data_IF_038732768892
#
_entry.id   IF_038732768892
#
_cell.length_a   1.000
_cell.length_b   1.000
_cell.length_c   1.000
_cell.angle_alpha   90.00
_cell.angle_beta   90.00
_cell.angle_gamma   90.00
#
_symmetry.space_group_name_H-M   'P 1'
#
loop_
_entity.id
_entity.type
_entity.pdbx_description
1 polymer ?
#
# COMPACT_ATOMS: atom_id res chain seq x y z
N UNK A 1 18.95 11.79 42.97
CA UNK A 1 18.83 10.51 42.79
C UNK A 1 18.89 10.00 41.35
N UNK A 2 19.40 8.64 41.10
CA UNK A 2 19.60 8.46 39.52
C UNK A 2 19.36 7.27 39.12
N UNK A 3 18.45 7.00 38.01
CA UNK A 3 18.34 5.48 37.78
C UNK A 3 19.00 4.87 36.78
N UNK A 4 19.26 3.67 37.30
CA UNK A 4 19.94 2.46 36.46
C UNK A 4 19.15 2.00 35.00
N UNK A 5 19.97 2.32 33.73
CA UNK A 5 19.28 1.99 32.70
C UNK A 5 19.23 0.69 32.45
N UNK A 6 20.29 -0.17 32.72
CA UNK A 6 19.96 -1.21 33.18
C UNK A 6 19.02 -2.32 33.92
N UNK A 7 19.26 -2.00 35.35
CA UNK A 7 18.32 -2.26 36.22
C UNK A 7 17.27 -2.17 36.35
N UNK A 8 16.53 -0.87 36.56
CA UNK A 8 16.33 0.74 36.63
C UNK A 8 15.61 0.84 38.12
N UNK A 9 16.89 0.63 39.07
CA UNK A 9 16.90 0.63 40.40
C UNK A 9 17.62 2.47 40.26
N UNK A 10 16.97 2.88 41.55
CA UNK A 10 17.66 4.58 42.10
C UNK A 10 18.15 4.35 42.87
N UNK A 11 19.00 5.21 42.79
CA UNK A 11 20.73 5.60 43.32
C UNK A 11 20.89 7.12 43.90
N UNK A 12 21.41 7.36 45.13
CA UNK A 12 21.93 8.40 45.38
C UNK A 12 22.89 8.06 44.86
N UNK A 13 23.37 9.54 44.06
CA UNK A 13 24.64 9.71 42.95
C UNK A 13 25.85 9.79 44.17
N UNK A 14 26.15 9.83 45.29
CA UNK A 14 27.37 10.05 46.47
C UNK A 14 27.42 8.64 46.75
N UNK A 15 26.22 7.87 46.84
CA UNK A 15 26.46 6.43 47.56
C UNK A 15 27.23 5.76 46.07
N UNK A 16 27.18 5.81 45.11
CA UNK A 16 27.41 5.22 43.65
C UNK A 16 28.62 5.76 42.99
N UNK A 17 29.49 6.93 44.09
CA UNK A 17 30.34 7.14 43.56
C UNK A 17 30.49 8.52 41.90
N UNK A 18 29.06 8.69 41.83
CA UNK A 18 28.82 10.06 41.02
C UNK A 18 28.41 11.70 41.79
N UNK A 19 29.19 12.35 41.34
CA UNK A 19 29.36 13.58 41.60
C UNK A 19 28.04 14.37 41.52
N UNK A 20 27.16 14.70 42.30
CA UNK A 20 25.46 15.22 42.07
C UNK A 20 26.28 16.26 41.20
N UNK A 21 27.34 17.30 40.73
CA UNK A 21 27.26 18.24 40.14
C UNK A 21 27.48 17.66 38.27
N UNK A 22 27.50 16.36 38.29
CA UNK A 22 28.23 15.24 37.10
C UNK A 22 26.52 15.08 36.60
N UNK A 23 25.54 14.94 37.08
CA UNK A 23 24.10 13.75 37.02
C UNK A 23 23.79 14.69 35.86
N UNK A 24 23.73 15.69 35.40
CA UNK A 24 23.15 16.48 34.13
C UNK A 24 23.74 16.29 33.05
N UNK A 25 25.12 15.45 32.70
CA UNK A 25 25.91 15.29 31.95
C UNK A 25 25.80 13.61 31.78
N UNK A 26 25.13 12.79 32.81
CA UNK A 26 25.15 11.54 32.73
C UNK A 26 24.29 11.01 31.76
N UNK A 27 24.70 10.33 30.24
CA UNK A 27 23.45 10.16 29.17
C UNK A 27 22.92 8.78 29.10
N UNK A 28 23.40 7.76 29.49
CA UNK A 28 23.63 6.27 30.21
C UNK A 28 24.19 6.03 31.35
N UNK A 29 23.36 5.49 32.51
CA UNK A 29 23.86 5.46 33.95
C UNK A 29 23.80 3.79 34.04
N UNK A 30 24.98 3.29 34.32
CA UNK A 30 25.04 1.66 34.85
C UNK A 30 25.56 1.74 36.11
N UNK A 31 24.96 0.93 36.84
CA UNK A 31 25.41 0.92 38.69
C UNK A 31 26.24 -0.14 38.76
N UNK A 32 27.05 -0.11 39.82
CA UNK A 32 28.37 -1.13 40.35
C UNK A 32 27.63 -2.44 40.18
N UNK A 33 26.27 -2.61 40.02
CA UNK A 33 26.31 -4.46 39.84
C UNK A 33 26.20 -4.68 38.44
N UNK A 34 25.55 -3.94 37.41
CA UNK A 34 25.26 -3.59 36.03
C UNK A 34 26.50 -3.71 35.29
N UNK A 35 27.43 -2.99 35.96
CA UNK A 35 28.80 -2.77 35.55
C UNK A 35 29.73 -3.64 35.56
N UNK A 36 29.78 -4.73 36.59
CA UNK A 36 29.93 -6.17 36.75
C UNK A 36 29.74 -7.13 36.25
N UNK A 37 28.29 -6.86 35.61
CA UNK A 37 27.73 -8.05 34.58
C UNK A 37 28.06 -8.42 33.59
N UNK A 38 29.07 -9.22 33.03
CA UNK A 38 29.18 -9.70 31.82
C UNK A 38 28.01 -9.48 30.29
N UNK A 39 26.57 -10.04 30.90
CA UNK A 39 25.68 -9.53 30.04
C UNK A 39 25.45 -8.32 29.61
N UNK A 40 26.19 -7.16 30.16
CA UNK A 40 25.79 -5.97 29.97
C UNK A 40 26.98 -5.57 29.36
N UNK A 41 26.79 -5.35 27.78
CA UNK A 41 27.92 -4.69 27.76
C UNK A 41 28.07 -3.09 27.23
N UNK A 42 27.29 -2.44 28.05
CA UNK A 42 27.56 -0.82 28.02
C UNK A 42 27.67 -0.29 29.55
N UNK A 43 28.41 0.60 29.54
CA UNK A 43 28.96 1.20 30.62
C UNK A 43 28.46 2.66 30.93
N UNK A 44 28.17 3.62 31.67
CA UNK A 44 28.06 4.77 31.72
C UNK A 44 28.58 5.69 30.86
N UNK A 45 27.91 6.44 30.33
CA UNK A 45 28.08 7.37 29.59
C UNK A 45 28.11 8.78 29.85
N UNK A 46 28.40 9.72 29.32
CA UNK A 46 28.72 11.09 29.43
C UNK A 46 28.44 11.80 28.42
N UNK A 47 27.66 12.88 28.32
CA UNK A 47 27.38 13.92 27.71
C UNK A 47 28.44 15.15 27.34
N UNK A 48 29.09 15.88 26.52
CA UNK A 48 29.53 16.57 26.37
C UNK A 48 29.29 17.87 26.95
N UNK A 49 29.54 18.55 28.57
CA UNK A 49 29.37 19.52 28.76
C UNK A 49 29.31 20.76 27.68
N UNK A 50 28.80 21.70 28.67
CA UNK A 50 28.74 23.40 27.70
C UNK A 50 30.28 23.73 27.67
N UNK A 51 31.06 24.42 26.86
CA UNK A 51 32.12 25.00 26.18
C UNK A 51 32.25 25.73 27.63
N UNK A 52 31.79 26.40 28.09
CA UNK A 52 31.56 27.35 29.32
C UNK A 52 32.33 26.99 30.42
N UNK A 53 33.48 26.92 31.06
CA UNK A 53 34.26 26.44 32.04
C UNK A 53 33.36 26.59 33.16
N UNK A 54 32.80 26.87 33.77
CA UNK A 54 31.67 27.34 34.68
C UNK A 54 30.52 26.47 34.61
N UNK A 55 29.94 26.78 33.62
CA UNK A 55 28.68 25.54 33.25
C UNK A 55 29.20 23.61 33.34
N UNK A 56 28.21 23.08 33.44
CA UNK A 56 27.92 21.64 33.36
C UNK A 56 26.81 21.21 32.96
N UNK A 57 26.29 22.26 32.45
CA UNK A 57 25.23 21.45 31.67
C UNK A 57 25.22 20.95 30.31
N UNK A 58 25.10 20.11 30.11
CA UNK A 58 25.04 19.24 28.97
C UNK A 58 24.72 20.52 27.48
N UNK A 59 26.19 20.51 26.74
CA UNK A 59 25.83 21.39 25.36
C UNK A 59 24.45 20.32 24.60
N UNK A 60 23.70 22.05 23.76
CA UNK A 60 23.10 20.99 22.16
C UNK A 60 23.65 20.44 21.21
N UNK A 61 24.48 19.33 21.66
CA UNK A 61 24.72 18.40 20.58
C UNK A 61 23.41 18.11 19.36
N UNK A 62 23.90 17.94 18.00
CA UNK A 62 25.24 18.34 17.47
C UNK A 62 25.18 19.86 17.00
N UNK A 63 24.40 20.61 17.29
CA UNK A 63 24.43 22.07 16.52
C UNK A 63 25.40 23.15 17.51
N UNK A 64 25.34 22.91 18.66
CA UNK A 64 25.88 24.20 19.44
C UNK A 64 27.13 23.32 20.56
N UNK A 65 27.94 24.08 20.71
CA UNK A 65 29.26 24.00 21.31
C UNK A 65 28.66 24.15 22.93
N UNK A 66 27.32 24.58 23.43
CA UNK A 66 26.52 25.43 24.51
C UNK A 66 25.94 25.30 25.01
N UNK A 67 25.13 25.02 26.12
CA UNK A 67 23.85 24.69 26.34
C UNK A 67 22.50 25.77 26.46
N UNK A 68 23.05 26.86 26.31
CA UNK A 68 22.28 27.89 25.68
C UNK A 68 23.09 29.00 24.96
N UNK A 69 22.53 29.96 23.97
CA UNK A 69 22.79 30.88 23.23
C UNK A 69 23.42 31.88 24.38
N UNK A 70 22.94 32.35 25.58
CA UNK A 70 23.27 33.43 26.74
C UNK A 70 24.58 32.82 27.20
N UNK A 71 24.99 31.09 27.02
CA UNK A 71 26.49 30.64 27.48
C UNK A 71 27.44 30.89 26.38
N UNK A 72 26.60 30.87 25.42
CA UNK A 72 27.64 31.23 24.26
C UNK A 72 28.53 32.64 24.32
N UNK A 73 27.20 33.27 24.47
CA UNK A 73 27.40 34.46 24.65
C UNK A 73 28.77 34.90 25.20
N UNK A 74 28.00 34.53 26.69
CA UNK A 74 29.47 34.78 27.58
C UNK A 74 30.37 34.29 27.56
N UNK A 75 30.41 33.49 26.89
CA UNK A 75 31.79 32.93 26.97
C UNK A 75 32.60 33.35 25.70
N UNK A 76 31.86 34.09 24.78
CA UNK A 76 32.39 34.92 23.74
C UNK A 76 32.80 35.94 24.49
N UNK A 77 32.17 36.89 25.38
CA UNK A 77 32.49 37.90 25.95
C UNK A 77 33.97 37.92 26.83
N UNK A 78 34.15 36.88 27.69
CA UNK A 78 35.30 36.15 28.48
C UNK A 78 36.35 36.44 27.30
N UNK A 79 36.50 35.28 26.30
CA UNK A 79 37.29 35.03 25.58
C UNK A 79 37.57 37.04 24.45
N UNK A 80 36.73 37.58 24.15
CA UNK A 80 37.36 39.01 23.92
C UNK A 80 37.86 39.82 24.67
N UNK A 81 37.85 39.90 25.79
CA UNK A 81 38.15 40.15 26.59
C UNK A 81 39.74 39.55 27.55
N UNK A 82 39.87 38.48 27.16
CA UNK A 82 41.04 37.91 27.55
C UNK A 82 42.54 37.98 26.29
N UNK A 83 41.72 38.09 25.65
CA UNK A 83 42.89 38.44 24.00
C UNK A 83 42.80 39.69 23.47
N UNK A 84 42.25 40.93 24.16
CA UNK A 84 41.59 42.09 24.16
C UNK A 84 41.42 42.93 22.62
N UNK A 85 40.83 42.11 22.13
CA UNK A 85 40.20 42.01 20.57
C UNK A 85 39.70 43.07 20.80
N UNK A 86 39.50 44.32 19.77
CA UNK A 86 38.41 45.46 19.59
C UNK A 86 37.42 45.23 18.65
N UNK A 87 36.66 45.64 19.44
CA UNK A 87 35.06 45.51 18.27
C UNK A 87 34.79 45.15 16.81
N UNK A 88 36.07 46.47 16.57
CA UNK A 88 35.84 46.39 14.97
C UNK A 88 36.33 45.81 14.33
N UNK A 89 37.47 44.85 14.96
CA UNK A 89 38.22 43.68 14.14
C UNK A 89 37.14 42.38 14.26
N UNK A 90 36.38 42.14 15.11
CA UNK A 90 35.30 41.00 15.87
C UNK A 90 34.41 40.92 14.18
N UNK A 91 33.53 41.98 14.09
CA UNK A 91 32.57 42.42 12.83
C UNK A 91 32.93 41.86 11.46
N UNK A 92 34.36 42.27 11.10
CA UNK A 92 35.13 41.91 9.89
C UNK A 92 35.20 39.99 10.34
N UNK A 93 35.72 39.40 11.04
CA UNK A 93 35.83 37.96 10.94
C UNK A 93 34.14 37.26 11.05
N UNK A 94 32.91 38.13 11.62
CA UNK A 94 31.84 37.30 11.84
C UNK A 94 30.58 38.07 11.13
N UNK A 95 30.79 38.64 10.39
CA UNK A 95 30.08 39.41 9.20
C UNK A 95 29.44 38.04 8.24
N UNK A 96 29.92 37.31 7.89
CA UNK A 96 29.50 35.91 6.92
C UNK A 96 29.36 34.50 7.71
N UNK A 97 29.50 34.80 9.21
CA UNK A 97 28.84 34.01 9.78
C UNK A 97 27.39 33.09 9.98
N UNK A 98 27.43 31.90 9.59
CA UNK A 98 25.68 31.43 10.01
C UNK A 98 25.73 30.79 11.50
N UNK A 99 24.23 30.48 11.96
CA UNK A 99 23.70 29.75 12.60
C UNK A 99 23.85 27.83 12.45
N UNK A 100 24.36 27.26 12.16
CA UNK A 100 24.39 25.65 11.92
C UNK A 100 22.59 25.68 12.40
N UNK A 101 21.69 25.01 11.04
CA UNK A 101 20.43 24.97 11.56
C UNK A 101 20.20 23.50 11.72
N UNK A 102 20.84 22.64 10.90
CA UNK A 102 20.35 21.40 10.81
C UNK A 102 22.12 20.39 10.78
N UNK A 103 22.26 19.06 10.93
CA UNK A 103 23.06 18.24 11.17
C UNK A 103 22.66 17.45 10.53
N UNK A 104 23.26 16.81 9.64
CA UNK A 104 22.90 15.18 8.68
C UNK A 104 23.97 14.43 9.29
N UNK A 105 23.26 13.51 10.17
CA UNK A 105 24.73 12.62 10.35
C UNK A 105 23.68 10.78 8.82
N UNK A 106 24.98 11.05 8.34
CA UNK A 106 24.87 10.33 7.71
C UNK A 106 25.25 8.49 8.03
N UNK A 107 24.28 7.48 8.41
CA UNK A 107 24.41 6.17 8.94
C UNK A 107 24.98 5.49 7.39
N UNK A 108 25.56 5.66 6.66
CA UNK A 108 25.45 4.57 5.75
C UNK A 108 26.64 4.54 5.06
N UNK A 109 27.79 5.13 5.94
CA UNK A 109 29.37 4.76 6.21
C UNK A 109 29.86 4.07 7.04
N UNK A 110 29.27 2.92 7.42
CA UNK A 110 30.22 2.04 8.64
C UNK A 110 31.81 2.14 7.98
N UNK A 111 32.63 3.40 8.33
CA UNK A 111 33.92 3.37 8.38
C UNK A 111 34.32 3.68 9.70
N UNK A 112 35.19 2.04 10.12
CA UNK A 112 35.72 1.95 11.13
C UNK A 112 35.73 2.33 12.01
N UNK A 113 35.12 1.66 13.40
CA UNK A 113 35.44 1.95 15.11
C UNK A 113 34.78 1.85 15.97
N UNK A 114 33.43 1.70 16.41
CA UNK A 114 32.95 0.97 17.32
C UNK A 114 31.91 0.02 17.19
N UNK A 115 31.96 -1.30 17.70
CA UNK A 115 31.20 -2.57 17.71
C UNK A 115 29.99 -2.02 18.10
N UNK A 116 29.18 -1.55 17.67
CA UNK A 116 27.63 -1.46 18.06
C UNK A 116 27.14 -2.83 17.53
N UNK A 117 27.01 -3.93 18.63
CA UNK A 117 26.76 -5.46 18.69
C UNK A 117 25.45 -5.05 17.90
N UNK A 118 25.28 -6.78 17.80
CA UNK A 118 24.05 -7.61 17.51
C UNK A 118 23.08 -7.03 16.76
N UNK A 119 21.93 -5.94 17.04
CA UNK A 119 21.31 -5.79 17.23
C UNK A 119 21.18 -4.72 15.82
N UNK A 120 22.59 -4.20 15.02
CA UNK A 120 22.65 -3.45 13.85
C UNK A 120 22.26 -4.95 12.83
N UNK A 121 22.42 -6.20 12.60
CA UNK A 121 22.18 -7.05 12.42
C UNK A 121 20.78 -7.94 12.66
N UNK A 122 20.42 -7.58 13.44
CA UNK A 122 18.72 -7.72 14.00
C UNK A 122 17.99 -6.62 12.94
N UNK A 123 17.99 -5.53 13.09
CA UNK A 123 17.73 -4.40 12.33
C UNK A 123 17.70 -4.46 11.41
N UNK A 124 18.89 -4.78 10.57
CA UNK A 124 19.07 -4.90 9.02
C UNK A 124 17.95 -6.09 8.78
N UNK A 125 17.78 -7.10 9.40
CA UNK A 125 17.33 -8.63 9.17
C UNK A 125 15.51 -8.04 8.72
N UNK A 126 15.16 -7.09 10.22
CA UNK A 126 13.81 -6.87 10.20
C UNK A 126 13.48 -5.42 9.16
N UNK A 127 14.75 -4.68 8.15
CA UNK A 127 14.37 -3.89 7.33
C UNK A 127 14.08 -4.52 5.72
N UNK A 128 15.10 -5.68 5.80
CA UNK A 128 14.69 -6.48 4.46
C UNK A 128 13.64 -7.13 4.58
N UNK A 129 12.82 -7.68 5.78
CA UNK A 129 11.68 -8.14 5.62
C UNK A 129 10.73 -7.30 5.52
N UNK A 130 10.81 -5.87 6.15
CA UNK A 130 9.77 -4.87 5.78
C UNK A 130 9.89 -4.70 4.28
N UNK A 131 10.91 -4.50 3.42
CA UNK A 131 11.27 -4.17 1.97
C UNK A 131 10.53 -5.08 1.13
N UNK A 132 10.27 -7.04 1.66
CA UNK A 132 9.90 -7.65 1.39
C UNK A 132 8.59 -7.66 1.09
N UNK A 133 7.90 -7.52 2.24
CA UNK A 133 6.56 -7.53 2.47
C UNK A 133 5.91 -6.26 1.77
N UNK A 134 6.50 -4.84 1.78
CA UNK A 134 6.01 -4.06 1.25
C UNK A 134 6.01 -4.42 -0.60
N UNK A 135 6.86 -4.93 -0.84
CA UNK A 135 7.09 -5.24 -2.40
C UNK A 135 5.52 -6.39 -2.67
N UNK A 136 5.57 -7.16 -1.68
CA UNK A 136 3.98 -8.18 -1.99
C UNK A 136 2.84 -7.17 -2.48
N UNK A 137 2.91 -6.47 -1.04
CA UNK A 137 1.65 -5.17 -0.88
C UNK A 137 1.39 -4.56 -1.75
N UNK A 138 2.54 -4.37 -2.64
CA UNK A 138 2.83 -3.28 -3.99
C UNK A 138 2.05 -4.51 -5.21
N UNK A 139 2.56 -5.54 -5.59
CA UNK A 139 2.46 -6.51 -6.28
C UNK A 139 0.95 -7.42 -6.20
N UNK A 140 0.32 -7.61 -5.07
CA UNK A 140 -1.04 -7.59 -4.94
C UNK A 140 -1.96 -6.47 -5.20
N UNK A 141 -1.38 -5.13 -4.62
CA UNK A 141 -2.23 -3.88 -5.30
C UNK A 141 -2.17 -3.88 -7.13
N UNK A 142 -1.18 -4.12 -7.35
CA UNK A 142 -1.41 -3.95 -8.80
C UNK A 142 -2.07 -5.29 -9.36
N UNK A 143 -1.54 -6.39 -9.39
CA UNK A 143 -3.16 -7.15 -9.44
C UNK A 143 -4.23 -7.14 -9.64
N UNK A 144 -4.68 -6.48 -8.13
CA UNK A 144 -5.99 -6.20 -8.04
C UNK A 144 -6.50 -5.04 -9.00
N UNK A 145 -5.95 -3.99 -9.40
CA UNK A 145 -6.18 -2.79 -10.09
C UNK A 145 -6.49 -3.79 -11.36
N UNK A 146 -5.45 -4.16 -11.73
CA UNK A 146 -5.72 -4.75 -13.50
C UNK A 146 -6.96 -5.70 -13.45
N UNK A 147 -7.04 -6.40 -12.55
CA UNK A 147 -8.40 -7.74 -12.46
C UNK A 147 -9.39 -6.52 -12.11
N UNK A 148 -9.51 -5.36 -11.54
CA UNK A 148 -10.79 -4.54 -11.40
C UNK A 148 -10.99 -3.55 -12.85
N UNK A 149 -9.80 -3.48 -13.76
CA UNK A 149 -10.09 -3.16 -14.77
C UNK A 149 -10.91 -4.03 -15.95
N UNK A 150 -10.18 -4.60 -15.52
CA UNK A 150 -11.11 -6.19 -16.32
C UNK A 150 -12.44 -5.84 -15.98
N UNK A 151 -12.54 -6.08 -14.91
CA UNK A 151 -13.72 -6.34 -14.65
C UNK A 151 -15.30 -5.43 -15.21
N UNK A 152 -14.49 -4.40 -14.80
CA UNK A 152 -15.19 -2.79 -15.97
C UNK A 152 -15.51 -2.99 -17.17
N UNK A 153 -13.71 -3.53 -17.94
CA UNK A 153 -14.06 -3.52 -19.21
C UNK A 153 -15.52 -4.26 -19.51
N UNK A 154 -15.39 -5.86 -18.95
CA UNK A 154 -16.18 -6.42 -19.47
C UNK A 154 -17.58 -6.71 -18.98
N UNK A 155 -17.91 -5.50 -17.75
CA UNK A 155 -19.52 -4.65 -17.80
C UNK A 155 -19.67 -3.83 -19.29
N UNK A 156 -18.80 -3.06 -19.92
CA UNK A 156 -18.83 -1.82 -21.02
C UNK A 156 -18.81 -3.29 -22.21
N UNK A 157 -18.29 -4.29 -22.55
CA UNK A 157 -18.96 -5.36 -23.50
C UNK A 157 -20.02 -5.97 -23.15
N UNK A 158 -20.28 -6.54 -22.39
CA UNK A 158 -22.04 -7.04 -21.57
C UNK A 158 -22.89 -6.12 -21.87
N UNK A 159 -22.64 -4.31 -21.49
CA UNK A 159 -23.76 -2.99 -21.92
C UNK A 159 -23.79 -3.16 -23.32
N UNK A 160 -22.60 -3.08 -24.17
CA UNK A 160 -22.82 -3.24 -25.70
C UNK A 160 -23.19 -4.35 -26.04
N UNK A 161 -23.11 -5.54 -25.44
CA UNK A 161 -23.93 -6.53 -26.21
C UNK A 161 -25.06 -6.74 -25.82
N UNK A 162 -25.92 -6.49 -25.00
CA UNK A 162 -27.26 -6.19 -24.44
C UNK A 162 -27.56 -5.42 -25.58
N UNK A 163 -27.52 -3.91 -25.92
CA UNK A 163 -27.79 -3.17 -26.79
C UNK A 163 -27.75 -3.51 -28.15
N UNK A 164 -26.60 -4.24 -28.41
CA UNK A 164 -26.96 -4.92 -29.54
C UNK A 164 -28.41 -6.05 -29.74
N UNK A 165 -28.33 -6.92 -28.68
CA UNK A 165 -29.09 -7.79 -28.47
C UNK A 165 -30.54 -7.12 -28.53
N UNK A 166 -31.18 -5.85 -28.02
CA UNK A 166 -32.03 -5.09 -28.05
C UNK A 166 -32.42 -4.26 -29.70
N UNK A 167 -31.19 -4.38 -30.69
CA UNK A 167 -31.42 -3.49 -31.63
C UNK A 167 -31.63 -4.66 -32.82
N UNK A 168 -31.24 -5.90 -32.32
CA UNK A 168 -31.89 -6.85 -33.64
C UNK A 168 -33.18 -7.07 -34.41
N UNK A 169 -33.28 -7.56 -35.26
CA UNK A 169 -34.52 -7.59 -36.23
C UNK A 169 -35.55 -8.43 -35.14
N UNK A 170 -36.83 -8.57 -35.58
CA UNK A 170 -37.59 -9.73 -35.09
C UNK A 170 -37.45 -10.52 -36.02
N UNK A 171 -37.59 -12.04 -35.66
CA UNK A 171 -37.77 -13.12 -36.53
C UNK A 171 -38.69 -13.17 -37.11
N UNK A 172 -38.34 -13.46 -38.75
CA UNK A 172 -39.17 -13.71 -39.53
C UNK A 172 -39.74 -15.05 -38.80
N UNK A 173 -41.10 -15.15 -38.74
CA UNK A 173 -41.93 -16.11 -38.74
C UNK A 173 -42.85 -17.03 -40.09
N UNK A 174 -42.11 -17.59 -40.84
CA UNK A 174 -42.31 -18.31 -42.04
C UNK A 174 -43.74 -18.71 -41.54
N UNK A 175 -44.97 -19.13 -42.32
CA UNK A 175 -46.17 -19.21 -41.82
C UNK A 175 -46.27 -21.19 -42.29
N UNK A 176 -45.37 -22.04 -41.77
CA UNK A 176 -45.35 -23.64 -41.88
C UNK A 176 -44.83 -24.18 -40.40
N UNK A 177 -45.68 -24.32 -39.60
CA UNK A 177 -45.61 -25.47 -38.69
C UNK A 177 -46.99 -25.98 -38.05
N UNK A 178 -48.27 -25.74 -39.03
CA UNK A 178 -49.73 -26.71 -38.66
C UNK A 178 -49.99 -27.95 -39.14
N UNK A 179 -48.88 -28.62 -39.11
CA UNK A 179 -49.29 -29.88 -39.19
C UNK A 179 -48.27 -30.38 -37.83
N UNK A 180 -49.14 -31.64 -37.59
CA UNK A 180 -50.05 -32.46 -37.58
C UNK A 180 -51.31 -32.78 -36.14
N UNK A 181 -52.20 -32.65 -35.71
CA UNK A 181 -52.85 -33.95 -35.33
C UNK A 181 -53.91 -33.93 -36.20
N UNK A 182 -54.55 -35.52 -35.34
CA UNK A 182 -55.88 -36.36 -36.49
C UNK A 182 -56.92 -35.54 -35.09
N UNK A 183 -58.04 -35.13 -36.24
CA UNK A 183 -59.35 -34.71 -36.29
C UNK A 183 -60.19 -36.09 -35.36
N UNK A 184 -60.18 -35.78 -34.06
CA UNK A 184 -61.42 -36.96 -33.05
C UNK A 184 -62.41 -35.13 -33.17
N UNK A 185 -63.72 -35.83 -33.76
CA UNK A 185 -65.33 -35.20 -33.90
C UNK A 185 -65.76 -34.94 -32.48
N UNK A 186 -66.02 -33.54 -31.95
CA UNK A 186 -66.94 -33.58 -31.14
C UNK A 186 -66.61 -31.57 -30.62
N UNK A 187 -67.27 -31.04 -31.11
CA UNK A 187 -67.43 -29.56 -30.96
C UNK A 187 -68.08 -29.35 -29.65
N UNK A 188 -67.24 -28.30 -29.07
CA UNK A 188 -67.80 -26.72 -28.00
C UNK A 188 -66.66 -26.14 -28.93
N UNK A 189 -67.09 -24.72 -29.08
CA UNK A 189 -66.48 -23.66 -29.79
C UNK A 189 -65.37 -23.07 -28.70
N UNK A 190 -63.91 -23.49 -28.75
CA UNK A 190 -63.05 -22.89 -28.64
C UNK A 190 -62.83 -21.75 -28.90
N UNK A 191 -62.47 -21.01 -27.98
CA UNK A 191 -61.78 -19.48 -28.92
C UNK A 191 -60.54 -19.57 -29.37
N UNK A 192 -60.53 -18.96 -30.97
CA UNK A 192 -58.90 -19.04 -31.49
C UNK A 192 -58.02 -18.58 -30.71
N UNK A 193 -56.20 -19.39 -30.82
CA UNK A 193 -55.41 -19.26 -30.18
C UNK A 193 -54.93 -17.70 -30.76
N UNK A 194 -54.36 -16.75 -30.15
CA UNK A 194 -54.11 -15.74 -30.29
C UNK A 194 -53.09 -16.28 -31.32
N UNK A 195 -52.08 -15.65 -32.32
CA UNK A 195 -50.94 -15.45 -32.79
C UNK A 195 -50.08 -15.27 -31.99
N UNK A 196 -48.78 -15.79 -32.74
CA UNK A 196 -47.40 -15.26 -31.63
C UNK A 196 -47.50 -13.98 -31.39
N UNK A 197 -46.89 -13.54 -29.95
CA UNK A 197 -46.79 -12.24 -29.84
C UNK A 197 -45.53 -11.86 -30.21
N UNK A 198 -45.28 -10.54 -29.99
CA UNK A 198 -43.95 -9.59 -30.35
C UNK A 198 -42.96 -9.96 -29.64
N UNK A 199 -43.32 -10.57 -28.26
CA UNK A 199 -41.95 -10.82 -27.51
C UNK A 199 -41.45 -12.78 -27.60
N UNK A 200 -42.26 -13.37 -28.49
CA UNK A 200 -42.28 -14.65 -28.65
C UNK A 200 -41.37 -14.30 -30.79
N UNK A 201 -41.07 -13.20 -31.03
CA UNK A 201 -40.19 -13.04 -31.94
C UNK A 201 -39.01 -12.38 -31.79
N UNK A 202 -38.61 -11.96 -30.83
CA UNK A 202 -37.63 -11.16 -30.87
C UNK A 202 -36.39 -12.39 -30.37
N UNK A 203 -34.89 -12.22 -31.10
CA UNK A 203 -33.91 -13.08 -30.80
C UNK A 203 -33.22 -13.03 -29.55
N UNK A 204 -33.10 -14.20 -28.98
CA UNK A 204 -32.14 -14.41 -28.12
C UNK A 204 -31.17 -13.37 -27.49
N UNK A 205 -30.63 -13.01 -28.86
CA UNK A 205 -29.04 -12.07 -28.65
C UNK A 205 -27.88 -12.38 -28.02
N UNK A 206 -27.64 -13.54 -27.21
CA UNK A 206 -26.53 -13.81 -26.69
C UNK A 206 -25.24 -14.06 -27.32
N UNK A 207 -24.45 -13.01 -27.09
CA UNK A 207 -22.88 -13.38 -28.19
C UNK A 207 -21.78 -14.06 -27.37
N UNK A 208 -21.31 -14.71 -27.96
CA UNK A 208 -20.24 -16.20 -27.71
C UNK A 208 -18.73 -15.25 -26.87
N UNK A 209 -18.65 -14.26 -27.77
CA UNK A 209 -17.83 -13.71 -26.96
C UNK A 209 -17.50 -12.94 -25.74
N UNK A 210 -18.85 -12.82 -25.02
CA UNK A 210 -19.33 -12.68 -23.46
C UNK A 210 -18.64 -14.06 -22.29
N UNK A 211 -18.19 -14.73 -22.98
CA UNK A 211 -17.15 -16.43 -22.30
C UNK A 211 -15.91 -15.88 -22.34
N UNK A 212 -15.16 -15.34 -22.97
CA UNK A 212 -13.60 -15.49 -23.28
C UNK A 212 -13.44 -14.54 -21.88
N UNK A 213 -13.15 -15.09 -20.76
CA UNK A 213 -11.94 -14.36 -19.63
C UNK A 213 -10.65 -14.43 -19.97
N UNK A 214 -10.82 -12.67 -19.87
CA UNK A 214 -8.78 -12.40 -20.51
C UNK A 214 -7.90 -12.87 -19.45
N UNK A 215 -7.61 -14.41 -19.26
CA UNK A 215 -6.67 -14.62 -18.99
C UNK A 215 -6.43 -16.38 -20.08
N UNK A 216 -6.87 -16.41 -20.56
CA UNK A 216 -6.78 -17.48 -21.58
C UNK A 216 -6.54 -17.44 -23.20
N UNK A 217 -6.42 -15.91 -23.64
CA UNK A 217 -6.71 -15.90 -24.88
C UNK A 217 -4.94 -15.54 -25.30
N UNK A 218 -4.34 -15.31 -24.58
CA UNK A 218 -2.78 -15.32 -24.98
C UNK A 218 -1.67 -16.39 -25.11
N UNK A 219 -2.49 -17.71 -24.92
CA UNK A 219 -1.62 -19.25 -25.47
C UNK A 219 -2.37 -20.24 -26.12
N UNK A 220 -3.50 -19.50 -26.85
CA UNK A 220 -3.91 -20.47 -27.87
C UNK A 220 -3.06 -19.64 -29.39
N UNK A 221 -1.97 -19.93 -28.89
CA UNK A 221 -1.59 -19.74 -30.71
C UNK A 221 -1.60 -21.38 -31.34
N UNK A 222 -2.61 -20.60 -32.61
CA UNK A 222 -3.46 -21.22 -33.30
C UNK A 222 -1.73 -21.97 -34.53
N UNK A 223 -2.00 -23.11 -34.08
CA UNK A 223 -1.23 -24.18 -35.59
C UNK A 223 -2.31 -23.90 -36.41
N UNK A 224 -2.03 -22.93 -37.71
CA UNK A 224 -2.59 -22.90 -38.83
C UNK A 224 -2.73 -24.49 -39.35
N UNK A 225 -3.85 -24.54 -38.99
CA UNK A 225 -4.61 -25.74 -40.14
C UNK A 225 -5.41 -25.10 -41.12
N UNK A 226 -5.60 -25.10 -42.65
CA UNK A 226 -6.21 -24.35 -43.44
C UNK A 226 -7.37 -25.40 -43.56
N UNK A 227 -8.73 -24.97 -43.49
CA UNK A 227 -9.50 -25.47 -44.06
C UNK A 227 -10.83 -25.91 -42.98
N UNK A 228 -11.25 -24.99 -41.94
CA UNK A 228 -12.71 -25.20 -41.18
C UNK A 228 -13.29 -24.03 -41.36
N UNK A 229 -13.64 -23.79 -42.26
CA UNK A 229 -14.72 -22.54 -42.26
C UNK A 229 -15.75 -23.32 -41.07
N UNK A 230 -15.41 -22.74 -39.74
CA UNK A 230 -16.52 -22.56 -38.60
C UNK A 230 -16.70 -21.26 -38.30
N UNK A 231 -17.67 -20.25 -39.58
CA UNK A 231 -18.40 -19.69 -39.17
C UNK A 231 -19.85 -19.86 -38.14
N UNK A 232 -19.15 -19.71 -37.18
CA UNK A 232 -19.53 -19.21 -35.24
C UNK A 232 -20.48 -18.52 -35.99
N UNK A 233 -22.24 -18.43 -35.77
CA UNK A 233 -22.68 -17.79 -35.24
C UNK A 233 -22.31 -17.07 -33.93
N UNK A 234 -21.73 -15.94 -33.73
CA UNK A 234 -21.36 -15.11 -32.63
C UNK A 234 -22.17 -15.09 -31.81
N UNK A 235 -23.68 -14.70 -31.94
CA UNK A 235 -24.94 -14.06 -31.59
C UNK A 235 -25.87 -15.05 -32.04
N UNK A 236 -26.63 -15.68 -30.93
CA UNK A 236 -27.60 -16.52 -30.90
C UNK A 236 -29.25 -15.93 -31.57
N UNK A 237 -29.84 -16.55 -32.29
CA UNK A 237 -31.09 -16.19 -32.77
C UNK A 237 -31.91 -16.88 -32.55
N UNK A 238 -31.97 -17.45 -31.47
CA UNK A 238 -32.97 -18.70 -31.09
C UNK A 238 -34.29 -17.38 -30.49
N UNK A 239 -35.46 -17.64 -31.02
CA UNK A 239 -36.58 -17.09 -30.48
C UNK A 239 -36.45 -16.88 -28.31
N UNK A 240 -36.28 -15.77 -27.70
CA UNK A 240 -35.80 -15.41 -26.66
C UNK A 240 -36.88 -16.18 -25.49
N UNK A 241 -37.57 -16.42 -25.72
CA UNK A 241 -38.97 -17.50 -25.05
C UNK A 241 -38.41 -19.16 -25.02
N UNK A 242 -37.97 -19.13 -26.08
CA UNK A 242 -37.46 -20.72 -26.51
C UNK A 242 -35.83 -21.28 -26.19
N UNK A 243 -35.13 -20.27 -26.63
CA UNK A 243 -33.62 -20.43 -25.90
C UNK A 243 -33.68 -20.78 -24.13
N UNK A 244 -33.56 -22.08 -24.45
CA UNK A 244 -33.19 -22.84 -23.13
C UNK A 244 -31.85 -22.43 -22.32
N UNK A 245 -30.81 -22.31 -23.32
CA UNK A 245 -29.30 -22.40 -23.13
C UNK A 245 -29.25 -21.10 -22.57
N UNK A 246 -29.91 -20.18 -22.72
CA UNK A 246 -29.05 -18.69 -22.35
C UNK A 246 -30.46 -18.03 -21.35
N UNK A 247 -31.31 -18.64 -21.04
CA UNK A 247 -32.66 -17.91 -20.26
C UNK A 247 -31.90 -17.01 -19.28
N UNK A 248 -32.41 -15.69 -19.63
CA UNK A 248 -31.92 -14.37 -18.80
C UNK A 248 -30.83 -14.06 -18.86
N UNK A 249 -29.69 -14.88 -19.97
CA UNK A 249 -28.16 -14.33 -19.81
C UNK A 249 -28.14 -12.42 -19.48
N UNK A 250 -28.45 -11.95 -19.46
CA UNK A 250 -28.32 -10.41 -19.68
C UNK A 250 -28.44 -10.37 -18.44
N UNK A 251 -29.17 -10.63 -17.14
CA UNK A 251 -29.44 -10.38 -15.75
C UNK A 251 -28.35 -11.19 -14.85
N UNK A 252 -28.37 -12.61 -15.34
CA UNK A 252 -27.55 -13.61 -14.83
C UNK A 252 -26.20 -12.86 -14.95
N UNK A 253 -25.23 -12.35 -16.21
CA UNK A 253 -24.02 -11.82 -16.31
C UNK A 253 -24.06 -10.88 -15.89
N UNK A 254 -24.78 -9.31 -15.38
CA UNK A 254 -24.79 -8.24 -14.96
C UNK A 254 -24.20 -8.68 -13.51
N UNK A 255 -25.17 -9.24 -12.69
CA UNK A 255 -25.43 -9.57 -11.60
C UNK A 255 -23.82 -10.49 -11.23
N UNK A 256 -23.28 -11.52 -11.63
CA UNK A 256 -22.27 -11.98 -11.57
C UNK A 256 -21.03 -11.07 -11.96
N UNK A 257 -21.01 -10.00 -12.93
CA UNK A 257 -20.16 -8.70 -13.11
C UNK A 257 -20.03 -7.89 -11.58
N UNK A 258 -21.40 -7.59 -11.67
CA UNK A 258 -21.27 -6.39 -10.41
C UNK A 258 -21.04 -7.19 -9.35
N UNK A 259 -21.29 -8.30 -8.46
CA UNK A 259 -20.57 -9.10 -7.40
C UNK A 259 -19.03 -9.31 -8.12
N UNK A 260 -18.53 -9.00 -9.04
CA UNK A 260 -16.90 -9.87 -8.98
C UNK A 260 -16.20 -8.51 -8.59
N UNK A 261 -16.84 -6.72 -9.48
CA UNK A 261 -16.77 -5.87 -9.56
C UNK A 261 -16.50 -5.49 -7.89
N UNK A 262 -17.41 -5.44 -6.98
CA UNK A 262 -17.79 -5.05 -5.95
C UNK A 262 -16.93 -5.99 -4.38
N UNK A 263 -16.56 -7.10 -4.99
CA UNK A 263 -15.50 -8.03 -4.31
C UNK A 263 -14.06 -7.62 -4.52
N UNK A 264 -13.92 -6.89 -5.75
CA UNK A 264 -12.65 -6.66 -5.76
C UNK A 264 -12.26 -5.33 -5.54
N UNK A 265 -13.36 -4.22 -5.46
CA UNK A 265 -12.94 -3.32 -4.94
C UNK A 265 -13.06 -3.08 -2.91
N UNK A 266 -14.05 -4.18 -2.30
CA UNK A 266 -13.71 -4.07 -1.22
C UNK A 266 -12.35 -5.27 -0.96
N UNK A 267 -11.87 -5.65 -1.40
CA UNK A 267 -10.55 -6.33 -1.26
C UNK A 267 -9.24 -5.26 -1.73
N UNK A 268 -9.39 -4.48 -2.23
CA UNK A 268 -8.65 -3.31 -3.01
C UNK A 268 -9.15 -2.48 -1.54
N UNK A 269 -9.75 -1.75 -0.89
CA UNK A 269 -10.13 -1.05 -0.20
C UNK A 269 -9.35 -1.49 1.41
N UNK A 270 -9.66 -2.69 1.64
CA UNK A 270 -8.87 -3.70 2.67
C UNK A 270 -7.24 -3.55 2.34
N UNK A 271 -7.12 -3.60 1.31
CA UNK A 271 -5.25 -3.74 0.97
C UNK A 271 -4.99 -2.19 1.20
N UNK A 272 -5.72 -1.06 0.53
CA UNK A 272 -4.93 0.28 0.96
C UNK A 272 -4.85 0.83 2.45
N UNK A 273 -6.38 -0.18 3.59
CA UNK A 273 -6.01 0.48 4.83
C UNK A 273 -4.89 -0.57 5.49
N UNK A 274 -3.98 -2.03 5.12
CA UNK A 274 -3.09 -2.36 5.20
C UNK A 274 -1.76 -1.94 5.04
N UNK A 275 -1.77 -1.09 3.44
CA UNK A 275 -0.64 -0.29 3.54
C UNK A 275 -0.62 1.48 4.20
N UNK A 276 -1.48 1.77 5.07
CA UNK A 276 -1.26 3.35 5.54
C UNK A 276 -1.07 2.84 6.81
N UNK A 277 -1.22 1.64 7.41
CA UNK A 277 -1.14 1.58 8.75
C UNK A 277 0.42 0.68 9.12
#
# INVERSE_FOLDING_TARGET
>A
MIQCDGCGGWYHPECVGLDSKLVPLVGFYSCPECDKDPSISWSTTFLEKCLRSACLLPRKEPLSKYCSDACGVHHMILTMEERQVEDDQIMQYVKDARQPEAYIQDYTTHTQGERIGCASAAKSRQDAQLREDQQILLERRDLLAERLRLAEHKIGLLDAAIKAAEALPDLEILPEDTADAPKKKGKKPSKAKPGPSAEDRRPCGFDESLLVDGMEAADNDRTDAPGSDVQLQSVCVQPKRKCTRHTGWQKVRSVALEMEQTSLREEAMRLAGRIRT
#
